data_IF_832354517223
#
_entry.id   IF_832354517223
#
_cell.length_a   1.000
_cell.length_b   1.000
_cell.length_c   1.000
_cell.angle_alpha   90.00
_cell.angle_beta   90.00
_cell.angle_gamma   90.00
#
_symmetry.space_group_name_H-M   'P 1'
#
loop_
_entity.id
_entity.type
_entity.pdbx_description
1 polymer ?
#
# COMPACT_ATOMS: atom_id res chain seq x y z
N UNK A 1 -4.62 -32.35 -4.92
CA UNK A 1 -4.68 -30.24 -4.55
C UNK A 1 -4.30 -29.26 -5.91
N UNK A 2 -5.73 -28.80 -5.69
CA UNK A 2 -5.97 -27.33 -6.70
C UNK A 2 -4.87 -26.45 -6.48
N UNK A 3 -4.46 -26.46 -7.94
CA UNK A 3 -3.50 -25.50 -8.04
C UNK A 3 -3.73 -23.97 -7.79
N UNK A 4 -3.17 -22.76 -7.50
CA UNK A 4 -3.44 -21.40 -7.41
C UNK A 4 -3.91 -20.69 -8.69
N UNK A 5 -3.30 -21.54 -10.06
CA UNK A 5 -3.36 -20.74 -11.38
C UNK A 5 -4.58 -20.87 -11.99
N UNK A 6 -4.81 -22.65 -11.61
CA UNK A 6 -6.27 -23.30 -11.92
C UNK A 6 -7.55 -22.49 -11.19
N UNK A 7 -7.55 -22.07 -10.39
CA UNK A 7 -8.74 -20.90 -9.42
C UNK A 7 -8.40 -19.98 -9.95
N UNK A 8 -7.70 -19.80 -10.00
CA UNK A 8 -7.53 -17.95 -11.11
C UNK A 8 -8.33 -18.35 -12.30
N UNK A 9 -7.70 -19.16 -13.17
CA UNK A 9 -8.29 -19.22 -14.40
C UNK A 9 -10.00 -19.91 -14.22
N UNK A 10 -10.59 -20.45 -13.51
CA UNK A 10 -11.77 -20.67 -13.06
C UNK A 10 -12.68 -19.26 -12.86
N UNK A 11 -11.61 -18.57 -12.10
CA UNK A 11 -12.33 -16.99 -11.33
C UNK A 11 -12.84 -16.33 -12.85
N UNK A 12 -11.76 -16.36 -13.99
CA UNK A 12 -11.31 -15.41 -14.89
C UNK A 12 -12.39 -15.41 -16.11
N UNK A 13 -13.26 -16.92 -15.74
CA UNK A 13 -14.07 -17.20 -16.89
C UNK A 13 -15.08 -15.89 -16.76
N UNK A 14 -15.40 -15.53 -17.87
CA UNK A 14 -16.31 -14.75 -18.34
C UNK A 14 -18.09 -14.95 -17.71
N UNK A 15 -18.06 -16.40 -18.17
CA UNK A 15 -19.43 -16.88 -16.95
C UNK A 15 -19.29 -17.31 -16.09
N UNK A 16 -18.07 -16.76 -14.92
CA UNK A 16 -17.97 -17.09 -13.15
C UNK A 16 -18.76 -15.79 -12.41
N UNK A 17 -19.42 -16.33 -11.60
CA UNK A 17 -20.19 -15.19 -10.67
C UNK A 17 -19.47 -15.35 -9.31
N UNK A 18 -19.20 -14.93 -8.64
CA UNK A 18 -18.10 -14.90 -7.34
C UNK A 18 -18.97 -16.21 -6.42
N UNK A 19 -18.34 -16.76 -5.91
CA UNK A 19 -19.17 -18.03 -5.12
C UNK A 19 -18.51 -18.17 -3.66
N UNK A 20 -19.12 -18.95 -2.82
CA UNK A 20 -18.39 -18.89 -1.60
C UNK A 20 -17.61 -19.84 -1.20
N UNK A 21 -16.43 -20.18 -0.61
CA UNK A 21 -15.72 -21.65 -0.34
C UNK A 21 -16.27 -22.79 -0.47
N UNK A 22 -17.53 -22.74 0.22
CA UNK A 22 -18.60 -24.28 0.02
C UNK A 22 -19.10 -24.28 -1.56
N UNK A 23 -19.38 -23.42 -2.10
CA UNK A 23 -20.23 -23.69 -3.64
C UNK A 23 -18.69 -23.80 -4.53
N UNK A 24 -17.15 -22.73 -4.29
CA UNK A 24 -15.87 -23.39 -5.06
C UNK A 24 -16.05 -25.16 -4.63
N UNK A 25 -15.67 -25.31 -3.31
CA UNK A 25 -15.36 -26.43 -2.71
C UNK A 25 -16.04 -27.57 -3.44
N UNK A 26 -17.63 -27.73 -4.04
CA UNK A 26 -18.37 -28.29 -4.76
C UNK A 26 -18.17 -28.35 -6.39
N UNK A 27 -18.00 -27.27 -6.56
CA UNK A 27 -17.92 -26.47 -8.15
C UNK A 27 -16.14 -27.43 -8.33
N UNK A 28 -15.22 -27.29 -7.97
CA UNK A 28 -13.89 -27.79 -7.93
C UNK A 28 -13.76 -29.22 -7.62
N UNK A 29 -14.89 -30.07 -6.82
CA UNK A 29 -14.94 -31.50 -6.41
C UNK A 29 -13.30 -31.40 -5.91
N UNK A 30 -12.90 -30.37 -4.34
CA UNK A 30 -12.26 -29.86 -3.57
C UNK A 30 -12.44 -31.68 -2.61
N UNK A 31 -11.28 -32.53 -2.44
CA UNK A 31 -11.20 -33.20 -1.07
C UNK A 31 -11.04 -33.18 -0.20
N UNK A 32 -9.33 -32.22 0.16
CA UNK A 32 -8.95 -31.27 1.27
C UNK A 32 -9.48 -29.95 1.45
N UNK A 33 -10.79 -29.67 2.10
CA UNK A 33 -11.59 -28.79 2.45
C UNK A 33 -10.45 -27.74 3.30
N UNK A 34 -9.54 -28.46 4.24
CA UNK A 34 -8.47 -27.83 5.11
C UNK A 34 -7.36 -27.13 4.42
N UNK A 35 -7.15 -27.58 3.42
CA UNK A 35 -6.09 -27.10 2.83
C UNK A 35 -5.94 -26.07 1.57
N UNK A 36 -7.55 -26.56 1.35
CA UNK A 36 -8.47 -25.32 0.36
C UNK A 36 -8.56 -24.29 0.85
N UNK A 37 -9.17 -24.35 2.10
CA UNK A 37 -9.60 -22.77 3.24
C UNK A 37 -8.04 -22.12 3.36
N UNK A 38 -7.45 -22.46 3.48
CA UNK A 38 -6.08 -21.93 3.65
C UNK A 38 -4.91 -21.40 2.66
N UNK A 39 -5.05 -22.04 0.95
CA UNK A 39 -4.77 -21.49 -0.13
C UNK A 39 -5.84 -20.06 -0.46
N UNK A 40 -7.39 -20.15 -0.10
CA UNK A 40 -8.07 -19.12 -0.29
C UNK A 40 -7.39 -17.95 0.46
N UNK A 41 -7.23 -17.88 1.98
CA UNK A 41 -6.82 -16.80 3.13
C UNK A 41 -5.55 -16.10 2.02
N UNK A 42 -4.39 -17.41 1.84
CA UNK A 42 -2.81 -16.71 1.50
C UNK A 42 -3.31 -16.08 0.14
N UNK A 43 -4.42 -16.69 -0.94
CA UNK A 43 -4.48 -15.80 -1.95
C UNK A 43 -5.17 -14.79 -1.56
N UNK A 44 -6.04 -14.39 -1.24
CA UNK A 44 -6.61 -13.14 -0.68
C UNK A 44 -5.69 -11.98 -0.09
N UNK A 45 -4.79 -12.64 0.72
CA UNK A 45 -3.68 -11.80 1.54
C UNK A 45 -2.76 -11.26 0.50
N UNK A 46 -2.64 -12.07 -0.39
CA UNK A 46 -1.93 -11.60 -1.79
C UNK A 46 -2.92 -10.82 -2.83
N UNK A 47 -4.22 -10.58 -2.39
CA UNK A 47 -4.82 -9.62 -3.26
C UNK A 47 -4.99 -10.29 -4.55
N UNK A 48 -4.97 -11.32 -5.15
CA UNK A 48 -5.12 -12.07 -6.02
C UNK A 48 -6.35 -12.56 -6.59
N UNK A 49 -7.12 -12.66 -4.90
CA UNK A 49 -8.58 -12.92 -5.06
C UNK A 49 -9.50 -11.76 -3.82
N UNK A 50 -10.56 -11.30 -4.25
CA UNK A 50 -11.39 -11.02 -3.01
C UNK A 50 -12.60 -11.30 -2.43
N UNK A 51 -12.04 -11.53 -0.94
CA UNK A 51 -13.52 -12.13 0.02
C UNK A 51 -14.64 -10.78 -0.11
N UNK A 52 -15.76 -10.57 -1.05
CA UNK A 52 -16.51 -10.11 -1.09
C UNK A 52 -17.24 -9.63 0.41
N UNK A 53 -18.22 -8.74 1.22
CA UNK A 53 -18.95 -8.62 2.09
C UNK A 53 -20.03 -9.63 2.15
N UNK A 54 -20.62 -10.32 1.34
CA UNK A 54 -21.12 -11.07 1.45
C UNK A 54 -20.32 -12.81 1.16
N UNK A 55 -19.51 -13.13 1.53
CA UNK A 55 -18.31 -14.25 1.90
C UNK A 55 -18.32 -15.01 0.29
N UNK A 56 -18.41 -14.50 -0.83
CA UNK A 56 -17.92 -14.93 -1.86
C UNK A 56 -16.64 -14.02 -2.53
N UNK A 57 -16.16 -15.03 -3.13
CA UNK A 57 -14.57 -15.48 -3.72
C UNK A 57 -14.68 -14.67 -5.24
N UNK A 58 -13.75 -13.50 -5.55
CA UNK A 58 -14.25 -13.66 -6.87
C UNK A 58 -12.51 -12.74 -7.63
N UNK A 59 -12.12 -13.05 -8.55
CA UNK A 59 -10.83 -11.79 -9.49
C UNK A 59 -11.20 -10.45 -9.50
N UNK A 60 -10.07 -9.64 -8.64
CA UNK A 60 -10.22 -8.37 -8.67
C UNK A 60 -10.68 -7.70 -9.98
N UNK A 61 -9.99 -7.71 -10.95
CA UNK A 61 -10.59 -7.58 -12.49
C UNK A 61 -12.10 -7.63 -13.07
N UNK A 62 -12.78 -8.56 -12.53
CA UNK A 62 -13.96 -8.89 -12.29
C UNK A 62 -15.15 -7.49 -11.74
N UNK A 63 -14.30 -7.24 -10.88
CA UNK A 63 -15.15 -6.45 -9.78
C UNK A 63 -14.88 -4.47 -9.34
N UNK A 64 -14.27 -4.47 -10.90
CA UNK A 64 -13.50 -2.83 -11.04
C UNK A 64 -12.64 -2.33 -10.09
N UNK A 65 -11.70 -3.49 -9.69
CA UNK A 65 -10.56 -3.89 -8.92
C UNK A 65 -9.29 -3.56 -9.44
N UNK A 66 -8.26 -2.61 -9.16
CA UNK A 66 -6.84 -2.91 -9.34
C UNK A 66 -5.82 -2.71 -8.23
N UNK A 67 -4.74 -4.43 -8.60
CA UNK A 67 -3.75 -4.13 -7.65
C UNK A 67 -2.60 -3.83 -8.13
N UNK A 68 -1.79 -3.24 -7.35
CA UNK A 68 -0.59 -2.53 -8.06
C UNK A 68 -0.06 -1.93 -7.01
N UNK A 69 1.17 -0.85 -7.10
CA UNK A 69 2.04 -0.35 -6.30
C UNK A 69 1.58 1.28 -6.28
N UNK A 70 1.68 2.00 -5.05
CA UNK A 70 1.43 3.20 -5.48
C UNK A 70 3.07 4.06 -5.84
N UNK A 71 2.78 4.92 -6.96
CA UNK A 71 3.92 6.21 -7.19
C UNK A 71 3.17 7.40 -6.63
N UNK A 72 3.57 7.71 -5.52
CA UNK A 72 3.51 8.64 -4.89
C UNK A 72 3.75 9.30 -5.58
N UNK A 73 3.39 11.41 -4.99
CA UNK A 73 4.17 12.79 -5.73
C UNK A 73 4.01 13.69 -5.02
N UNK A 74 5.03 14.49 -4.49
CA UNK A 74 5.07 15.60 -3.89
C UNK A 74 4.04 16.47 -3.58
N UNK A 75 2.88 16.41 -4.49
CA UNK A 75 1.84 17.17 -4.51
C UNK A 75 1.19 16.33 -3.41
N UNK A 76 1.08 15.11 -2.85
CA UNK A 76 -0.17 14.70 -2.38
C UNK A 76 -0.84 13.49 -3.11
N UNK A 77 -1.22 13.68 -4.17
CA UNK A 77 -1.67 12.96 -5.38
C UNK A 77 -0.69 11.65 -5.39
N UNK A 78 -1.58 10.12 -6.10
CA UNK A 78 -0.42 8.92 -6.12
C UNK A 78 -0.89 8.47 -7.46
N UNK A 79 -0.13 7.62 -8.35
CA UNK A 79 -0.80 6.69 -9.44
C UNK A 79 -0.71 5.19 -8.63
N UNK A 80 -1.71 4.75 -8.96
CA UNK A 80 -1.66 3.09 -8.89
C UNK A 80 -0.89 2.61 -10.18
N UNK A 81 0.40 1.90 -10.19
CA UNK A 81 0.50 1.49 -11.27
C UNK A 81 0.57 -0.19 -11.15
N UNK A 82 -0.49 -0.81 -12.10
CA UNK A 82 -1.20 -2.11 -12.01
C UNK A 82 -0.02 -3.42 -11.88
N UNK A 83 -0.34 -4.52 -11.64
CA UNK A 83 0.74 -5.35 -12.00
C UNK A 83 0.52 -6.05 -12.80
N UNK A 84 -0.47 -5.83 -13.82
CA UNK A 84 -0.75 -6.05 -14.87
C UNK A 84 -0.07 -5.17 -16.09
N UNK A 85 0.90 -4.83 -16.57
CA UNK A 85 1.62 -3.84 -17.57
C UNK A 85 0.59 -3.91 -18.74
N UNK A 86 -0.46 -4.48 -19.02
CA UNK A 86 -1.30 -3.88 -20.43
C UNK A 86 -2.47 -2.83 -19.25
N UNK A 87 -2.42 -2.97 -18.45
CA UNK A 87 -3.61 -2.03 -17.57
C UNK A 87 -3.32 -0.34 -17.39
N UNK A 88 -3.75 0.47 -17.81
CA UNK A 88 -3.00 1.85 -17.72
C UNK A 88 -3.59 2.13 -16.49
N UNK A 89 -2.53 3.45 -15.91
CA UNK A 89 -2.07 4.01 -14.64
C UNK A 89 -3.41 4.17 -14.18
N UNK A 90 -3.64 3.95 -12.55
CA UNK A 90 -4.72 4.80 -12.27
C UNK A 90 -4.60 5.83 -11.00
N UNK A 91 -5.19 7.44 -11.33
CA UNK A 91 -4.81 8.25 -10.28
C UNK A 91 -5.30 7.76 -8.95
N UNK A 92 -4.90 8.27 -8.34
CA UNK A 92 -5.68 8.44 -7.14
C UNK A 92 -5.63 10.18 -6.25
N UNK A 93 -6.33 10.45 -6.01
CA UNK A 93 -6.30 11.99 -5.12
C UNK A 93 -5.60 11.91 -4.51
N UNK A 94 -5.40 13.23 -2.90
CA UNK A 94 -5.10 12.66 -1.92
C UNK A 94 -5.89 12.10 -0.84
N UNK A 95 -7.31 12.92 -1.30
CA UNK A 95 -8.09 12.43 -0.61
C UNK A 95 -8.52 10.48 -0.78
N UNK A 96 -8.83 10.12 -1.90
CA UNK A 96 -8.80 8.45 -1.99
C UNK A 96 -7.82 7.87 -1.97
N UNK A 97 -6.53 8.23 -1.12
CA UNK A 97 -4.95 7.71 -0.90
C UNK A 97 -5.10 6.63 0.20
N UNK A 98 -6.38 6.89 1.24
CA UNK A 98 -6.61 6.30 2.59
C UNK A 98 -5.22 6.09 3.01
N UNK A 99 -3.88 6.34 3.25
CA UNK A 99 -3.02 6.15 3.93
C UNK A 99 -1.89 5.37 3.00
N UNK A 100 -2.06 5.26 1.98
CA UNK A 100 -1.15 4.85 1.27
C UNK A 100 0.24 6.11 1.43
N UNK A 101 1.01 5.01 1.69
CA UNK A 101 2.70 5.89 0.90
C UNK A 101 2.79 5.19 -0.20
N UNK A 102 4.32 5.86 -0.89
CA UNK A 102 5.31 5.58 -1.40
C UNK A 102 5.55 4.00 -1.95
N UNK A 103 5.47 3.04 -2.67
CA UNK A 103 5.43 1.77 -3.17
C UNK A 103 4.91 1.28 -2.08
N UNK A 104 3.76 1.62 -1.19
CA UNK A 104 2.85 0.34 -0.76
C UNK A 104 1.97 -0.17 -1.80
N UNK A 105 1.79 -1.47 -1.87
CA UNK A 105 1.00 -2.60 -2.90
C UNK A 105 -0.47 -2.16 -1.92
N UNK A 106 -1.29 -2.30 -2.92
CA UNK A 106 -2.52 -1.48 -2.97
C UNK A 106 -3.78 -2.70 -3.62
N UNK A 107 -4.96 -2.33 -2.87
CA UNK A 107 -5.93 -2.60 -3.96
C UNK A 107 -6.60 -1.20 -3.91
N UNK A 108 -6.85 -0.82 -5.01
CA UNK A 108 -7.68 0.38 -5.88
C UNK A 108 -9.09 0.01 -6.23
N UNK A 109 -10.52 0.63 -5.74
CA UNK A 109 -11.37 0.68 -6.24
C UNK A 109 -11.63 1.82 -7.49
N UNK A 110 -11.59 1.48 -8.90
CA UNK A 110 -12.01 1.99 -9.82
C UNK A 110 -13.42 2.94 -9.73
N UNK A 111 -13.02 4.41 -9.88
CA UNK A 111 -14.57 5.12 -9.68
C UNK A 111 -15.21 5.23 -10.93
N UNK A 112 -17.16 5.20 -11.27
CA UNK A 112 -17.78 4.68 -11.90
C UNK A 112 -17.26 6.06 -12.85
N UNK A 113 -17.72 5.36 -14.05
CA UNK A 113 -16.88 6.80 -15.87
C UNK A 113 -16.00 6.79 -15.81
N UNK A 114 -15.21 7.71 -16.30
CA UNK A 114 -14.03 8.32 -17.09
C UNK A 114 -14.11 9.68 -16.54
N UNK A 115 -13.33 10.24 -16.05
CA UNK A 115 -12.51 11.79 -15.88
C UNK A 115 -13.10 12.45 -16.97
N UNK A 116 -13.05 13.79 -16.45
CA UNK A 116 -13.47 14.53 -17.90
C UNK A 116 -12.23 14.73 -18.94
N UNK A 117 -11.11 14.39 -18.30
CA UNK A 117 -9.66 14.17 -19.05
C UNK A 117 -9.29 12.65 -19.25
N UNK A 118 -10.11 11.71 -19.66
CA UNK A 118 -10.10 10.82 -20.00
C UNK A 118 -8.97 9.61 -19.04
N UNK A 119 -8.60 10.08 -17.99
CA UNK A 119 -7.68 9.22 -17.22
C UNK A 119 -8.64 8.35 -15.76
N UNK A 120 -8.50 7.08 -16.09
CA UNK A 120 -9.00 6.10 -14.46
C UNK A 120 -8.84 7.10 -13.15
N UNK A 121 -9.73 7.12 -12.62
CA UNK A 121 -9.76 7.35 -11.19
C UNK A 121 -9.90 6.20 -10.38
N UNK A 122 -9.34 6.28 -8.97
CA UNK A 122 -10.06 5.36 -8.08
C UNK A 122 -9.71 5.51 -6.82
N UNK A 123 -10.11 5.12 -5.58
CA UNK A 123 -9.60 5.09 -4.22
C UNK A 123 -9.38 4.03 -3.57
N UNK A 124 -7.55 3.63 -3.04
CA UNK A 124 -7.27 2.67 -2.14
C UNK A 124 -8.41 2.22 -0.70
N UNK A 125 -8.93 1.28 -1.32
CA UNK A 125 -9.10 0.45 -0.55
C UNK A 125 -9.15 -0.43 0.41
N UNK A 126 -7.44 -1.18 0.15
CA UNK A 126 -6.93 -1.89 1.02
C UNK A 126 -5.80 -1.62 0.78
N UNK A 127 -4.66 -1.90 2.04
CA UNK A 127 -3.21 -1.70 1.68
C UNK A 127 -2.91 -3.31 2.03
N UNK A 128 -2.32 -3.90 0.71
CA UNK A 128 -1.88 -4.94 0.93
C UNK A 128 -0.32 -5.49 1.65
N UNK A 129 0.61 -4.48 1.55
CA UNK A 129 1.71 -4.55 1.66
C UNK A 129 2.36 -3.22 2.15
N UNK A 130 3.56 -3.00 3.14
CA UNK A 130 3.66 -1.94 3.40
C UNK A 130 4.91 -1.34 2.84
N UNK A 131 5.64 -0.67 2.63
CA UNK A 131 7.09 -0.39 1.52
C UNK A 131 7.76 0.27 3.32
N UNK A 132 7.49 1.73 3.51
CA UNK A 132 7.91 2.57 4.26
C UNK A 132 8.58 2.50 5.68
N UNK A 133 8.76 0.86 6.26
CA UNK A 133 9.07 0.79 7.66
C UNK A 133 9.50 1.53 8.42
N UNK A 134 11.02 1.71 7.17
CA UNK A 134 11.95 2.44 8.01
C UNK A 134 11.82 3.86 6.84
N UNK A 135 12.20 5.27 6.93
CA UNK A 135 12.34 6.39 6.09
C UNK A 135 13.73 7.25 6.63
N UNK A 136 14.66 7.18 5.52
CA UNK A 136 15.42 8.51 5.62
C UNK A 136 15.15 9.94 5.34
N UNK A 137 15.40 10.78 6.37
CA UNK A 137 15.28 11.81 6.07
C UNK A 137 15.88 12.95 7.06
N UNK A 138 15.16 14.25 7.03
CA UNK A 138 16.42 15.33 8.07
C UNK A 138 15.54 15.79 9.18
N UNK A 139 15.60 15.49 9.78
CA UNK A 139 14.80 16.02 11.29
C UNK A 139 14.89 17.61 11.51
N UNK A 140 14.07 17.86 11.75
CA UNK A 140 12.87 19.64 11.88
C UNK A 140 12.45 19.67 13.55
N UNK A 141 13.33 20.14 14.44
CA UNK A 141 12.69 19.96 15.60
C UNK A 141 12.10 21.35 16.21
N UNK A 142 11.13 21.60 16.58
CA UNK A 142 10.33 22.74 17.37
C UNK A 142 10.63 22.24 18.84
N UNK A 143 10.56 22.96 19.89
CA UNK A 143 10.69 23.29 21.40
C UNK A 143 9.97 21.95 21.54
N UNK A 144 8.67 21.07 21.15
CA UNK A 144 8.23 20.06 22.08
C UNK A 144 7.97 18.45 21.29
N UNK A 145 8.27 18.86 20.16
CA UNK A 145 8.18 17.90 18.73
C UNK A 145 8.79 17.83 17.88
N UNK A 146 9.17 17.09 16.73
CA UNK A 146 10.39 17.28 15.76
C UNK A 146 9.36 16.63 14.33
N UNK A 147 9.53 17.18 13.66
CA UNK A 147 9.05 15.91 12.12
C UNK A 147 10.47 15.56 11.36
N UNK A 148 10.14 14.58 11.01
CA UNK A 148 11.37 14.17 9.62
C UNK A 148 10.73 14.58 7.91
N UNK A 149 11.33 15.45 7.53
CA UNK A 149 11.32 15.20 6.02
C UNK A 149 12.03 14.28 5.18
N UNK A 150 11.19 13.43 4.74
CA UNK A 150 11.19 12.18 3.56
C UNK A 150 12.80 12.58 2.59
N UNK A 151 13.94 12.07 2.62
CA UNK A 151 14.86 12.30 1.19
C UNK A 151 13.64 12.06 -0.19
N UNK A 152 13.14 10.72 0.30
CA UNK A 152 12.26 10.44 -1.25
C UNK A 152 10.88 11.47 -0.64
N UNK A 153 11.04 12.64 -1.34
CA UNK A 153 9.89 13.65 -2.09
C UNK A 153 8.76 12.89 -2.40
N UNK A 154 8.14 11.76 -2.58
CA UNK A 154 7.02 10.94 -2.90
C UNK A 154 6.04 10.54 -1.85
N UNK A 155 7.22 10.69 -0.61
CA UNK A 155 6.84 10.50 0.59
C UNK A 155 6.21 12.33 1.14
N UNK A 156 5.22 12.46 0.28
CA UNK A 156 4.80 13.84 0.95
C UNK A 156 4.65 14.15 1.98
N UNK A 157 4.64 13.37 2.98
CA UNK A 157 4.07 13.71 4.55
C UNK A 157 5.17 13.79 5.07
N UNK A 158 5.16 15.00 6.24
CA UNK A 158 6.36 14.60 7.23
C UNK A 158 5.92 14.40 8.79
N UNK A 159 6.66 13.41 9.05
CA UNK A 159 6.49 12.69 10.04
C UNK A 159 6.80 12.74 11.02
N UNK A 160 5.53 12.94 11.94
CA UNK A 160 5.94 13.47 13.33
C UNK A 160 7.04 12.52 14.26
N UNK A 161 7.77 13.32 14.99
CA UNK A 161 8.33 12.75 16.17
C UNK A 161 8.05 13.17 17.05
N UNK A 162 7.59 12.56 18.28
CA UNK A 162 7.37 12.84 19.48
C UNK A 162 8.52 13.16 20.08
N UNK A 163 8.24 14.27 21.34
CA UNK A 163 9.93 14.69 22.32
C UNK A 163 10.87 13.12 22.48
N UNK A 164 9.80 12.27 23.29
CA UNK A 164 10.86 11.34 23.79
C UNK A 164 11.40 10.44 22.95
N UNK A 165 10.83 10.67 21.14
CA UNK A 165 11.52 9.41 20.18
C UNK A 165 12.75 10.15 19.44
N UNK A 166 13.13 11.35 19.77
CA UNK A 166 14.23 12.11 18.85
C UNK A 166 15.66 11.12 18.97
N UNK A 167 15.81 10.46 20.09
CA UNK A 167 17.43 9.67 20.41
C UNK A 167 18.11 9.95 20.45
N UNK A 168 18.18 11.99 20.88
CA UNK A 168 19.28 12.35 20.71
C UNK A 168 19.65 12.97 19.56
N UNK A 169 19.11 12.98 18.14
CA UNK A 169 19.03 13.94 17.16
C UNK A 169 18.95 15.59 17.47
N UNK A 170 19.29 16.40 17.19
CA UNK A 170 18.97 17.46 17.12
C UNK A 170 18.83 18.22 15.34
N UNK A 171 18.45 19.50 15.35
CA UNK A 171 17.48 20.23 14.24
C UNK A 171 18.67 20.13 13.73
N UNK A 172 18.42 19.72 12.36
CA UNK A 172 18.78 19.40 10.96
C UNK A 172 20.08 18.15 10.77
N UNK A 173 19.82 17.04 11.93
CA UNK A 173 20.18 15.71 11.84
C UNK A 173 19.72 14.81 10.32
N UNK A 174 20.41 14.43 9.43
CA UNK A 174 19.93 13.16 9.24
C UNK A 174 19.79 12.06 9.67
N UNK A 175 18.28 11.75 9.92
CA UNK A 175 18.45 9.97 10.74
C UNK A 175 17.32 9.40 10.18
N UNK A 176 17.80 8.05 10.05
CA UNK A 176 16.62 6.64 9.96
C UNK A 176 15.40 6.49 10.93
N UNK A 177 14.50 6.77 10.53
CA UNK A 177 13.29 6.26 11.56
C UNK A 177 12.57 5.42 10.98
N UNK A 178 11.85 4.97 12.53
CA UNK A 178 11.02 3.65 12.00
C UNK A 178 9.22 4.14 12.59
N UNK A 179 8.33 4.07 11.19
CA UNK A 179 7.16 4.08 11.18
C UNK A 179 6.52 3.59 12.55
N UNK A 180 5.88 4.22 13.37
CA UNK A 180 5.60 3.50 14.18
C UNK A 180 3.78 3.83 14.31
N UNK A 181 3.32 4.60 13.28
CA UNK A 181 1.89 4.71 13.14
C UNK A 181 1.75 5.26 11.69
N UNK A 182 1.13 4.64 10.70
CA UNK A 182 0.73 4.70 9.06
C UNK A 182 -0.04 6.12 9.02
N UNK A 183 0.13 6.44 8.32
CA UNK A 183 -1.01 7.76 7.82
C UNK A 183 -2.79 7.27 7.94
N UNK A 184 -3.10 8.36 8.32
CA UNK A 184 -4.78 7.81 8.12
C UNK A 184 -5.41 9.19 7.31
N UNK A 185 -6.15 9.29 6.93
CA UNK A 185 -7.35 10.76 5.90
C UNK A 185 -6.78 11.97 6.26
N UNK A 186 -6.17 12.50 8.06
CA UNK A 186 -6.18 13.49 8.43
C UNK A 186 -5.02 13.54 9.48
N UNK A 187 -4.39 12.78 9.09
CA UNK A 187 -3.74 12.47 10.19
C UNK A 187 -1.82 12.12 9.24
N UNK A 188 -1.20 12.48 9.85
CA UNK A 188 0.33 12.37 9.26
C UNK A 188 0.79 10.94 9.78
N UNK A 189 2.00 10.45 9.59
CA UNK A 189 2.61 9.39 10.28
C UNK A 189 3.05 10.05 11.57
N UNK A 190 3.58 9.32 12.36
CA UNK A 190 3.87 9.13 13.61
C UNK A 190 5.38 7.87 13.34
N UNK A 191 6.44 8.42 13.86
CA UNK A 191 7.86 7.33 13.61
C UNK A 191 8.76 7.89 15.13
N UNK A 192 9.55 7.02 15.30
CA UNK A 192 10.61 7.16 16.08
C UNK A 192 12.22 7.30 15.58
N UNK A 193 12.87 8.14 15.73
CA UNK A 193 14.38 8.44 15.58
C UNK A 193 15.41 6.64 15.69
N UNK A 194 15.63 5.94 15.03
CA UNK A 194 16.28 4.14 14.86
C UNK A 194 17.95 4.75 15.44
N UNK A 195 18.55 5.67 13.85
CA UNK A 195 19.74 5.94 14.00
C UNK A 195 19.97 7.22 13.69
N UNK A 196 20.89 8.29 14.35
CA UNK A 196 21.58 9.48 13.80
C UNK A 196 22.37 9.33 12.76
N UNK A 197 22.03 9.64 12.03
CA UNK A 197 23.64 9.57 10.94
C UNK A 197 24.34 10.11 10.78
N UNK A 198 24.10 11.91 11.03
CA UNK A 198 25.20 13.28 11.23
C UNK A 198 23.92 14.56 10.75
N UNK A 199 25.33 15.55 10.89
CA UNK A 199 24.16 16.33 9.90
C UNK A 199 24.17 16.41 8.25
N UNK A 200 22.86 16.78 8.32
CA UNK A 200 22.57 16.96 6.58
C UNK A 200 23.42 18.09 5.63
N UNK A 201 24.10 16.99 5.18
CA UNK A 201 24.69 17.81 4.11
C UNK A 201 26.61 17.81 4.65
N UNK A 202 26.95 16.43 5.48
CA UNK A 202 28.07 16.64 6.11
C UNK A 202 28.81 15.00 5.14
N UNK A 203 30.02 15.37 5.26
CA UNK A 203 30.89 14.33 3.83
C UNK A 203 30.02 13.12 4.53
N UNK A 204 29.97 11.98 4.01
CA UNK A 204 29.83 10.63 4.32
C UNK A 204 28.48 10.06 4.86
N UNK A 205 27.44 11.16 4.68
CA UNK A 205 26.56 11.09 5.49
C UNK A 205 25.51 10.80 4.55
N UNK A 206 25.63 11.03 2.96
CA UNK A 206 25.03 11.12 2.03
C UNK A 206 25.31 9.86 1.51
N UNK A 207 25.95 8.89 1.54
CA UNK A 207 26.53 7.59 1.30
C UNK A 207 25.62 6.24 2.19
N UNK A 208 25.46 6.88 3.64
CA UNK A 208 24.78 6.04 4.36
C UNK A 208 23.13 6.13 4.05
N UNK A 209 22.48 7.12 3.63
CA UNK A 209 21.18 7.03 3.11
C UNK A 209 20.89 6.70 2.01
N UNK A 210 21.18 6.20 1.28
CA UNK A 210 20.97 5.01 -0.16
C UNK A 210 20.52 3.83 0.47
#
# INVERSE_FOLDING_TARGET
MVKRENLLGFMREVAYKPLTAEELTAALNIDDVASFLKLLVDMEAKGEIILTRKNKYGAPENMGLVVGRIQGHSKGFSFLIPENPLEQDVYVSLEDGNGAMHNDRVIVRLHKGVSANGRREGEVIRILDRANQQVVGTLEQSRNYGFVIADDTRIYQDIFIAKGEVNGAVNGDKVVIEITKWPERRRNPEGRVQVVLGRAGDPGVDILSI
#
